data_IF_907080380380
#
_entry.id   IF_907080380380
#
_cell.length_a   1.000
_cell.length_b   1.000
_cell.length_c   1.000
_cell.angle_alpha   90.00
_cell.angle_beta   90.00
_cell.angle_gamma   90.00
#
_symmetry.space_group_name_H-M   'P 1'
#
loop_
_entity.id
_entity.type
_entity.pdbx_description
1 polymer ?
#
# COMPACT_ATOMS: atom_id res chain seq x y z
N UNK A 1 17.70 -10.92 18.07
CA UNK A 1 17.80 -12.75 18.80
C UNK A 1 17.47 -13.73 17.65
N UNK A 2 16.75 -13.58 16.66
CA UNK A 2 16.52 -14.85 15.76
C UNK A 2 17.83 -14.84 14.67
N UNK A 3 18.02 -13.74 13.80
CA UNK A 3 19.65 -14.01 13.54
C UNK A 3 20.70 -14.41 14.47
N UNK A 4 21.01 -14.28 15.72
CA UNK A 4 22.05 -14.84 16.34
C UNK A 4 21.94 -16.19 16.55
N UNK A 5 20.80 -16.73 16.72
CA UNK A 5 20.11 -18.14 16.86
C UNK A 5 20.15 -18.85 15.40
N UNK A 6 19.73 -18.06 14.08
CA UNK A 6 20.19 -18.74 13.02
C UNK A 6 21.56 -18.88 12.91
N UNK A 7 22.61 -18.07 13.03
CA UNK A 7 24.25 -18.21 12.91
C UNK A 7 24.74 -19.22 13.70
N UNK A 8 23.69 -19.38 15.05
CA UNK A 8 24.91 -20.15 15.37
C UNK A 8 23.99 -21.77 15.54
N UNK A 9 23.06 -21.65 15.09
CA UNK A 9 22.84 -23.42 14.70
C UNK A 9 22.85 -23.58 12.78
N UNK A 10 23.72 -22.58 12.23
CA UNK A 10 23.45 -22.83 10.12
C UNK A 10 22.12 -23.22 10.15
N UNK A 11 21.25 -22.14 10.36
CA UNK A 11 19.58 -22.57 10.00
C UNK A 11 18.91 -21.36 9.39
N UNK A 12 18.81 -21.05 8.06
CA UNK A 12 18.05 -19.59 7.54
C UNK A 12 16.82 -19.80 9.09
N UNK A 13 16.84 -18.07 8.84
CA UNK A 13 15.34 -17.89 9.56
C UNK A 13 14.10 -18.19 9.50
N UNK A 14 13.69 -18.81 8.53
CA UNK A 14 12.10 -18.86 7.60
C UNK A 14 11.96 -20.64 8.59
N UNK A 15 13.42 -21.24 8.38
CA UNK A 15 13.10 -22.67 9.05
C UNK A 15 12.87 -22.68 10.47
N UNK A 16 13.25 -21.77 10.99
CA UNK A 16 13.55 -21.76 12.23
C UNK A 16 12.16 -21.39 12.89
N UNK A 17 11.36 -20.54 11.48
CA UNK A 17 9.88 -19.74 12.34
C UNK A 17 8.55 -21.28 11.48
N UNK A 18 9.27 -22.36 10.81
CA UNK A 18 8.48 -23.12 10.94
C UNK A 18 8.58 -23.80 9.09
N UNK A 19 8.67 -22.67 8.72
CA UNK A 19 9.22 -22.89 7.11
C UNK A 19 9.55 -23.83 6.20
N UNK A 20 9.61 -24.69 5.35
CA UNK A 20 10.41 -25.21 4.98
C UNK A 20 11.17 -24.36 3.93
N UNK A 21 10.59 -23.87 2.95
CA UNK A 21 11.51 -23.29 1.85
C UNK A 21 10.73 -21.98 1.51
N UNK A 22 11.71 -20.52 1.37
CA UNK A 22 11.12 -19.52 0.82
C UNK A 22 11.07 -19.47 -0.61
N UNK A 23 9.40 -19.15 -0.43
CA UNK A 23 9.35 -18.98 -1.85
C UNK A 23 9.55 -17.55 -2.46
N UNK A 24 9.95 -17.39 -3.75
CA UNK A 24 10.41 -16.16 -4.26
C UNK A 24 9.16 -14.82 -4.26
N UNK A 25 9.50 -14.12 -3.88
CA UNK A 25 8.23 -12.81 -3.69
C UNK A 25 8.47 -11.72 -4.69
N UNK A 26 7.66 -10.99 -5.28
CA UNK A 26 7.62 -9.92 -6.69
C UNK A 26 8.11 -8.64 -5.74
N UNK A 27 9.03 -7.99 -6.04
CA UNK A 27 9.55 -6.81 -4.97
C UNK A 27 9.09 -5.58 -5.80
N UNK A 28 8.01 -4.28 -4.86
CA UNK A 28 7.99 -3.12 -5.40
C UNK A 28 8.55 -2.12 -4.58
N UNK A 29 8.91 -1.31 -6.15
CA UNK A 29 9.66 0.14 -5.24
C UNK A 29 8.86 0.80 -4.56
N UNK A 30 9.11 1.24 -3.51
CA UNK A 30 8.04 1.93 -2.23
C UNK A 30 8.85 3.21 -2.63
N UNK A 31 8.30 4.53 -3.25
CA UNK A 31 8.49 5.47 -3.85
C UNK A 31 7.39 6.95 -2.70
N UNK A 32 8.00 8.12 -3.08
CA UNK A 32 6.96 9.50 -2.87
C UNK A 32 6.30 9.14 -4.04
N UNK A 33 4.88 9.94 -3.86
CA UNK A 33 4.67 11.18 -4.79
C UNK A 33 5.73 11.83 -5.43
N UNK A 34 5.70 12.37 -6.73
CA UNK A 34 6.53 13.68 -6.74
C UNK A 34 5.82 14.99 -6.14
N UNK A 35 6.57 15.84 -7.01
CA UNK A 35 6.19 17.42 -6.42
C UNK A 35 4.39 18.01 -7.24
N UNK A 36 4.69 17.19 -8.76
CA UNK A 36 3.88 17.36 -9.88
C UNK A 36 3.51 15.69 -10.43
N UNK A 37 2.49 15.74 -11.34
CA UNK A 37 2.22 14.51 -11.79
C UNK A 37 3.45 14.31 -13.22
N UNK A 38 4.25 14.96 -13.26
CA UNK A 38 5.34 14.86 -14.76
C UNK A 38 6.64 14.07 -13.78
N UNK A 39 6.94 14.45 -12.63
CA UNK A 39 8.18 13.49 -11.77
C UNK A 39 7.32 12.25 -11.26
N UNK A 40 6.43 12.82 -10.96
CA UNK A 40 5.90 10.52 -10.68
C UNK A 40 5.68 10.00 -12.49
N UNK A 41 5.56 10.62 -12.95
CA UNK A 41 5.56 9.63 -14.01
C UNK A 41 6.89 9.50 -14.27
N UNK A 42 8.21 10.11 -14.12
CA UNK A 42 9.31 10.21 -14.80
C UNK A 42 9.80 8.77 -12.81
N UNK A 43 9.25 8.97 -12.31
CA UNK A 43 9.84 7.86 -11.12
C UNK A 43 9.21 6.30 -11.79
N UNK A 44 7.67 6.81 -12.02
CA UNK A 44 6.76 5.25 -12.38
C UNK A 44 7.88 4.58 -13.48
N UNK A 45 7.98 5.56 -14.79
CA UNK A 45 8.66 5.18 -15.70
C UNK A 45 10.39 4.86 -15.43
N UNK A 46 10.75 5.16 -14.45
CA UNK A 46 12.21 4.43 -13.87
C UNK A 46 12.09 3.03 -12.74
N UNK A 47 11.10 3.13 -12.59
CA UNK A 47 10.81 1.75 -11.64
C UNK A 47 10.59 0.51 -13.04
N UNK A 48 10.13 0.66 -13.67
CA UNK A 48 9.30 0.06 -14.86
C UNK A 48 10.87 -0.23 -16.06
N UNK A 49 11.76 1.08 -15.98
CA UNK A 49 13.13 0.53 -16.86
C UNK A 49 13.89 -0.43 -15.96
N UNK A 50 14.11 -0.19 -14.40
CA UNK A 50 14.32 -1.22 -13.77
C UNK A 50 14.23 -2.70 -13.54
N UNK A 51 12.78 -3.12 -14.61
CA UNK A 51 12.41 -3.92 -14.43
C UNK A 51 11.51 -3.93 -13.34
N UNK A 52 11.25 -3.62 -12.55
CA UNK A 52 10.39 -3.64 -11.47
C UNK A 52 8.75 -3.98 -12.30
N UNK A 53 8.12 -4.74 -11.31
CA UNK A 53 6.80 -5.30 -11.83
C UNK A 53 5.47 -4.95 -11.46
N UNK A 54 6.16 -3.83 -10.33
CA UNK A 54 5.09 -3.33 -9.20
C UNK A 54 5.74 -2.05 -8.25
N UNK A 55 4.49 -1.24 -8.43
CA UNK A 55 5.24 -0.18 -7.61
C UNK A 55 4.62 0.86 -6.46
N UNK A 56 4.70 0.77 -5.65
CA UNK A 56 4.18 1.61 -4.44
C UNK A 56 4.43 2.93 -4.21
N UNK A 57 3.58 4.21 -4.83
CA UNK A 57 3.64 5.45 -4.50
C UNK A 57 2.45 5.97 -3.29
N UNK A 58 3.40 6.60 -2.48
CA UNK A 58 2.89 7.26 -1.32
C UNK A 58 2.65 9.16 -0.59
N UNK A 59 2.62 9.36 0.53
CA UNK A 59 2.50 10.64 0.72
C UNK A 59 2.44 11.68 0.03
N UNK A 60 3.51 12.59 0.15
CA UNK A 60 3.18 13.80 -0.60
C UNK A 60 2.21 14.52 -0.97
N UNK A 61 1.87 15.15 -2.00
CA UNK A 61 0.75 15.83 -2.82
C UNK A 61 -0.52 15.12 -2.56
N UNK A 62 -0.24 13.61 -2.04
CA UNK A 62 -1.59 12.82 -2.29
C UNK A 62 -2.45 12.85 -1.30
N UNK A 63 -4.17 13.09 -1.47
CA UNK A 63 -4.78 13.48 -0.65
C UNK A 63 -4.78 14.55 0.82
N UNK A 64 -3.43 15.35 0.55
CA UNK A 64 -3.82 16.81 0.66
C UNK A 64 -3.98 17.62 -0.51
N UNK A 65 -5.35 18.11 0.11
CA UNK A 65 -5.89 19.52 -0.77
C UNK A 65 -6.93 19.07 -1.44
N UNK A 66 -7.24 18.83 -2.70
CA UNK A 66 -8.52 18.27 -3.35
C UNK A 66 -8.42 17.19 -3.92
N UNK A 67 -9.78 16.64 -4.14
CA UNK A 67 -9.67 15.17 -5.06
C UNK A 67 -8.37 15.14 -6.33
N UNK A 68 -8.91 16.25 -7.19
CA UNK A 68 -7.91 16.04 -8.71
C UNK A 68 -6.55 16.53 -8.49
N UNK A 69 -5.98 16.42 -7.77
CA UNK A 69 -4.30 16.06 -7.64
C UNK A 69 -4.11 15.30 -7.32
N UNK A 70 -4.89 14.43 -6.78
CA UNK A 70 -4.13 12.88 -5.92
C UNK A 70 -4.78 12.16 -7.71
N UNK A 71 -5.45 12.43 -8.03
CA UNK A 71 -6.09 11.52 -9.76
C UNK A 71 -5.18 11.97 -10.59
N UNK A 72 -4.42 13.00 -10.94
CA UNK A 72 -3.13 13.65 -11.99
C UNK A 72 -2.37 12.35 -11.39
N UNK A 73 -1.53 12.60 -10.49
CA UNK A 73 -0.33 11.62 -9.92
C UNK A 73 -0.80 9.98 -9.84
N UNK A 74 -1.94 9.72 -9.50
CA UNK A 74 -2.37 7.81 -9.88
C UNK A 74 -2.27 7.56 -11.08
N UNK A 75 -2.99 8.76 -12.22
CA UNK A 75 -2.86 8.57 -13.77
C UNK A 75 -1.35 8.38 -14.09
N UNK A 76 -0.61 9.73 -13.94
CA UNK A 76 1.12 9.56 -13.87
C UNK A 76 1.46 8.45 -13.78
N UNK A 77 1.30 7.68 -12.65
CA UNK A 77 1.80 6.14 -12.15
C UNK A 77 1.89 5.39 -12.49
N UNK A 78 0.28 4.99 -13.33
CA UNK A 78 -0.53 3.90 -14.08
C UNK A 78 0.36 4.04 -15.47
N UNK A 79 0.51 5.46 -16.15
CA UNK A 79 0.78 5.51 -17.41
C UNK A 79 2.76 5.25 -17.13
N UNK A 80 3.66 5.64 -16.34
CA UNK A 80 4.83 4.62 -16.13
C UNK A 80 5.03 3.71 -15.79
N UNK A 81 4.05 2.96 -15.25
CA UNK A 81 4.33 2.02 -14.74
C UNK A 81 3.88 0.90 -15.68
N UNK A 82 3.25 1.16 -16.76
CA UNK A 82 2.15 1.01 -17.96
C UNK A 82 0.97 -0.09 -17.74
N UNK A 83 0.11 -0.75 -18.23
CA UNK A 83 -1.10 -1.63 -18.11
C UNK A 83 -0.88 -2.58 -17.12
N UNK A 84 -0.32 -3.34 -17.46
CA UNK A 84 -0.02 -4.45 -16.58
C UNK A 84 1.15 -4.69 -15.12
N UNK A 85 1.50 -3.23 -14.62
CA UNK A 85 2.40 -3.28 -13.40
C UNK A 85 0.97 -3.44 -12.29
N UNK A 86 1.33 -3.95 -11.16
CA UNK A 86 1.32 -4.15 -10.40
C UNK A 86 1.10 -2.36 -9.34
N UNK A 87 0.02 -1.77 -9.33
CA UNK A 87 0.00 -0.25 -8.55
C UNK A 87 -0.68 -0.23 -7.35
N UNK A 88 0.27 -0.08 -6.53
CA UNK A 88 0.03 0.35 -4.95
C UNK A 88 0.20 1.81 -4.32
N UNK A 89 -1.04 2.23 -3.71
CA UNK A 89 -1.38 3.54 -3.21
C UNK A 89 -0.83 3.53 -1.70
N UNK A 90 -0.26 4.88 -1.11
CA UNK A 90 -0.43 4.88 0.07
C UNK A 90 -0.70 6.28 0.68
N UNK A 91 -1.71 6.51 1.47
CA UNK A 91 -2.02 7.70 1.77
C UNK A 91 -1.38 8.34 3.09
N UNK A 92 -0.65 7.28 3.52
CA UNK A 92 0.13 8.06 5.05
C UNK A 92 -0.90 8.53 6.31
N UNK A 93 -2.08 8.14 6.44
CA UNK A 93 -3.47 8.39 7.68
C UNK A 93 -3.79 9.77 6.92
N UNK A 94 -3.57 10.35 6.08
CA UNK A 94 -3.93 11.95 5.75
C UNK A 94 -5.11 12.18 5.83
N UNK A 95 -6.24 11.25 5.79
CA UNK A 95 -7.93 11.41 6.41
C UNK A 95 -8.25 11.09 7.96
N UNK A 96 -7.21 10.96 8.43
CA UNK A 96 -7.49 10.31 9.48
C UNK A 96 -8.48 9.66 10.17
N UNK A 97 -9.71 9.86 10.13
CA UNK A 97 -11.37 8.86 10.06
C UNK A 97 -12.10 9.40 9.21
N UNK A 98 -11.92 10.13 8.23
CA UNK A 98 -13.11 11.29 7.51
C UNK A 98 -13.23 10.47 5.93
N UNK A 99 -14.29 9.06 6.13
CA UNK A 99 -14.38 8.12 5.59
C UNK A 99 -14.66 8.63 4.02
N UNK A 100 -15.43 9.86 4.08
CA UNK A 100 -15.75 10.74 2.84
C UNK A 100 -14.89 11.16 1.78
N UNK A 101 -14.09 11.46 2.51
CA UNK A 101 -12.61 11.72 1.96
C UNK A 101 -11.76 10.84 1.00
N UNK A 102 -11.69 9.50 1.88
CA UNK A 102 -11.00 8.71 1.39
C UNK A 102 -12.14 7.78 0.04
N UNK A 103 -13.38 8.51 0.52
CA UNK A 103 -14.02 7.19 -0.13
C UNK A 103 -14.22 8.07 -1.60
N UNK A 104 -13.67 9.49 -1.88
CA UNK A 104 -13.94 9.93 -2.81
C UNK A 104 -13.14 9.64 -4.04
N UNK A 105 -12.19 8.94 -3.67
CA UNK A 105 -10.67 8.18 -4.00
C UNK A 105 -11.05 7.10 -4.82
N UNK A 106 -12.28 6.43 -4.20
CA UNK A 106 -12.07 4.99 -5.21
C UNK A 106 -12.28 4.92 -6.10
N UNK A 107 -13.40 5.54 -7.16
CA UNK A 107 -13.88 5.36 -8.21
C UNK A 107 -12.34 5.41 -9.17
N UNK A 108 -11.60 6.59 -9.00
CA UNK A 108 -10.31 6.89 -9.91
C UNK A 108 -9.82 5.36 -9.27
N UNK A 109 -9.29 5.66 -8.20
CA UNK A 109 -8.13 4.17 -8.23
C UNK A 109 -8.68 2.81 -8.41
N UNK A 110 -9.86 2.62 -8.75
CA UNK A 110 -10.25 1.52 -9.41
C UNK A 110 -10.09 1.37 -10.89
N UNK A 111 -10.11 3.03 -11.76
CA UNK A 111 -10.19 3.45 -13.03
C UNK A 111 -8.82 2.95 -13.40
N UNK A 112 -7.70 3.42 -12.39
CA UNK A 112 -6.34 3.07 -12.33
C UNK A 112 -5.86 1.86 -11.82
N UNK A 113 -6.54 0.56 -11.75
CA UNK A 113 -6.45 -0.56 -11.68
C UNK A 113 -5.29 -0.62 -10.27
N UNK A 114 -5.90 -0.03 -9.30
CA UNK A 114 -4.38 -0.02 -8.29
C UNK A 114 -5.31 -0.93 -7.53
N UNK A 115 -4.69 -1.82 -6.83
CA UNK A 115 -4.60 -2.76 -6.09
C UNK A 115 -4.78 -2.90 -4.64
N UNK A 116 -4.41 -1.98 -4.05
CA UNK A 116 -4.27 -1.64 -3.03
C UNK A 116 -4.39 -0.09 -2.03
N UNK A 117 -5.35 0.39 -1.03
CA UNK A 117 -4.90 1.66 -0.81
C UNK A 117 -4.54 1.14 0.61
N UNK A 118 -3.27 2.02 0.91
CA UNK A 118 -2.71 1.62 2.03
C UNK A 118 -2.94 2.89 3.26
N UNK A 119 -3.10 2.62 4.40
CA UNK A 119 -3.17 3.47 5.30
C UNK A 119 -3.90 4.91 5.21
N UNK A 120 -5.51 4.98 4.67
CA UNK A 120 -6.09 6.02 4.94
C UNK A 120 -6.60 6.08 5.80
N UNK A 121 -6.55 6.07 7.20
CA UNK A 121 -6.98 6.50 8.45
C UNK A 121 -5.49 6.63 9.24
N UNK A 122 -5.87 6.78 10.65
CA UNK A 122 -5.18 6.21 11.49
C UNK A 122 -4.99 4.99 12.34
N UNK A 123 -4.25 4.03 12.39
CA UNK A 123 -4.31 2.95 12.79
C UNK A 123 -5.55 2.00 13.73
N UNK A 124 -6.28 3.15 15.05
CA UNK A 124 -7.39 2.58 15.52
C UNK A 124 -8.04 2.73 15.06
N UNK A 125 -8.80 3.64 13.52
CA UNK A 125 -10.13 3.96 12.89
C UNK A 125 -10.60 2.67 12.67
N UNK A 126 -10.65 1.52 13.24
CA UNK A 126 -11.20 0.27 12.76
C UNK A 126 -12.58 0.52 11.75
N UNK A 127 -13.77 1.07 12.58
CA UNK A 127 -14.86 1.70 11.84
C UNK A 127 -14.98 2.21 10.54
N UNK A 128 -13.80 3.38 10.91
CA UNK A 128 -13.57 4.17 9.39
C UNK A 128 -12.82 3.23 8.22
N UNK A 129 -12.07 2.13 8.68
CA UNK A 129 -12.16 1.41 7.85
C UNK A 129 -12.49 0.49 7.22
N UNK A 130 -14.15 -0.29 7.68
CA UNK A 130 -14.95 -0.62 8.07
C UNK A 130 -15.81 -1.01 7.01
N UNK A 131 -16.09 0.85 6.95
CA UNK A 131 -17.00 1.28 6.15
C UNK A 131 -16.34 2.11 4.86
N UNK A 132 -15.19 2.76 4.89
CA UNK A 132 -14.24 2.43 3.11
C UNK A 132 -14.55 0.71 2.56
N UNK A 133 -14.09 0.10 3.59
CA UNK A 133 -13.54 -1.53 2.78
C UNK A 133 -15.18 -1.82 2.45
N UNK A 134 -16.22 -2.09 2.75
CA UNK A 134 -17.49 -1.92 2.22
C UNK A 134 -18.23 -1.56 0.55
N UNK A 135 -17.36 -0.38 0.77
CA UNK A 135 -17.38 0.69 -0.34
C UNK A 135 -16.35 0.54 -1.73
N UNK A 136 -15.09 -0.62 -1.03
CA UNK A 136 -13.58 0.18 -2.08
C UNK A 136 -13.65 -1.14 -3.32
N UNK A 137 -14.53 -2.23 -3.29
CA UNK A 137 -14.80 -3.06 -4.43
C UNK A 137 -13.23 -3.65 -4.90
N UNK A 138 -12.75 -3.47 -5.98
CA UNK A 138 -11.50 -4.13 -6.35
C UNK A 138 -10.45 -3.94 -5.52
N UNK A 139 -10.40 -2.50 -5.21
CA UNK A 139 -8.93 -1.64 -4.20
C UNK A 139 -9.34 -1.93 -3.08
N UNK A 140 -8.41 -2.92 -2.70
CA UNK A 140 -8.63 -3.78 -0.97
C UNK A 140 -7.90 -2.83 -0.18
N UNK A 141 -7.97 -2.57 0.59
CA UNK A 141 -7.27 -1.80 1.78
C UNK A 141 -6.38 -2.14 2.56
N UNK A 142 -5.16 -1.41 2.95
CA UNK A 142 -4.11 -1.81 3.49
C UNK A 142 -3.43 -1.63 4.53
N UNK A 143 -3.64 -2.07 5.73
CA UNK A 143 -2.57 -1.38 6.93
C UNK A 143 -1.76 -2.48 7.88
N UNK A 144 -1.28 -1.86 8.61
CA UNK A 144 -0.85 -2.39 9.76
C UNK A 144 0.91 -2.01 10.60
N UNK A 145 1.36 -1.54 9.30
CA UNK A 145 2.64 -0.78 9.28
C UNK A 145 2.96 -0.76 10.89
N UNK A 146 1.82 0.38 11.24
CA UNK A 146 2.18 1.00 12.86
C UNK A 146 1.85 -0.15 13.55
N UNK A 147 1.59 -1.38 13.61
CA UNK A 147 1.20 -2.56 14.55
C UNK A 147 2.26 -2.89 15.58
N UNK A 148 2.39 -2.59 16.60
CA UNK A 148 3.36 -3.15 17.88
C UNK A 148 3.04 -4.42 18.44
N UNK A 149 1.77 -5.16 18.14
CA UNK A 149 1.54 -6.50 18.83
C UNK A 149 0.76 -6.77 18.12
N UNK A 150 1.24 -8.25 18.13
CA UNK A 150 -0.20 -9.39 17.22
C UNK A 150 -1.76 -9.14 17.10
N UNK A 151 -2.29 -8.71 18.56
CA UNK A 151 -3.80 -8.07 18.71
C UNK A 151 -3.75 -7.05 17.61
N UNK A 152 -3.20 -5.84 17.51
CA UNK A 152 -3.71 -4.67 16.19
C UNK A 152 -3.55 -5.37 15.06
N UNK A 153 -2.81 -5.53 15.03
CA UNK A 153 -2.86 -6.82 13.14
C UNK A 153 -4.09 -7.65 13.27
N UNK A 154 -4.21 -8.41 14.30
CA UNK A 154 -5.34 -9.10 14.37
C UNK A 154 -6.71 -8.28 14.40
N UNK A 155 -6.74 -7.20 14.98
CA UNK A 155 -8.14 -6.55 15.11
C UNK A 155 -8.10 -5.43 13.81
N UNK A 156 -7.03 -5.39 12.96
CA UNK A 156 -7.38 -4.99 11.22
C UNK A 156 -7.76 -6.07 10.71
N UNK A 157 -7.21 -7.23 10.83
CA UNK A 157 -8.12 -8.43 9.68
C UNK A 157 -9.51 -8.61 10.54
N UNK A 158 -9.72 -8.78 11.64
CA UNK A 158 -11.22 -9.19 11.79
C UNK A 158 -12.31 -8.12 12.11
N UNK A 159 -11.81 -6.84 12.12
CA UNK A 159 -12.68 -5.52 12.05
C UNK A 159 -13.12 -4.63 11.35
N UNK A 160 -11.42 -4.44 11.00
CA UNK A 160 -11.37 -3.53 9.78
C UNK A 160 -11.66 -3.73 8.20
N UNK A 161 -11.27 -4.98 8.27
CA UNK A 161 -11.73 -5.36 6.43
C UNK A 161 -10.35 -5.20 6.04
N UNK A 162 -9.01 -5.30 6.35
CA UNK A 162 -7.81 -5.28 5.59
C UNK A 162 -7.70 -6.21 4.72
N UNK A 163 -7.22 -6.29 3.60
CA UNK A 163 -6.92 -7.13 2.50
C UNK A 163 -6.00 -7.47 2.46
N UNK A 164 -5.06 -6.59 3.22
CA UNK A 164 -3.66 -6.98 2.99
C UNK A 164 -3.16 -6.62 4.82
N UNK A 165 -2.46 -6.88 5.24
CA UNK A 165 -1.90 -6.61 6.53
C UNK A 165 -0.48 -7.12 6.63
#
# INVERSE_FOLDING_TARGET
MWDLVSKRFDTPIYRLLGDEVALPKVPYTSALFGNDPAETLALARRASDRGFRAAKFGWGPYGIGNVAAGVDHVAATREGLGPEGILLVDAGTVWFDAVERAAARLDHLRQHGVTWLEEPFVSGAFGAYRALAARSGTVRLAAGEGCHTPFQAKHLMDHAGSGFI
#
